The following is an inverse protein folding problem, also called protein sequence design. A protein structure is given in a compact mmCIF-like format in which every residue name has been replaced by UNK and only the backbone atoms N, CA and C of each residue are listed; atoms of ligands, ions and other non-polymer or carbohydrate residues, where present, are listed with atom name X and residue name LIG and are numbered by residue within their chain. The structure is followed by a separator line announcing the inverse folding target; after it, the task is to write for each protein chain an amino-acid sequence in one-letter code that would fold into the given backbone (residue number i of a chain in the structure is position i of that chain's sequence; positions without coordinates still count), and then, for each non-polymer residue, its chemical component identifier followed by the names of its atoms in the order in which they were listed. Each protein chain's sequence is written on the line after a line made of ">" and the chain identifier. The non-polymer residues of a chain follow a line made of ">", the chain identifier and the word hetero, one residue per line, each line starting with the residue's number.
data_IF_326074977400
#
_entry.id   IF_326074977400
#
_cell.length_a   1.000
_cell.length_b   1.000
_cell.length_c   1.000
_cell.angle_alpha   90.00
_cell.angle_beta   90.00
_cell.angle_gamma   90.00
#
_symmetry.space_group_name_H-M   'P 1'
#
loop_
_entity.id
_entity.type
_entity.pdbx_description
1 polymer ?
#
# COMPACT_ATOMS: atom_id res chain seq x y z
N UNK A 1 2.83 -5.93 4.68
CA UNK A 1 3.12 -4.85 4.39
C UNK A 1 4.49 -4.08 5.27
N UNK A 2 3.96 -3.27 6.23
CA UNK A 2 3.85 -2.52 7.33
C UNK A 2 5.27 -3.18 8.25
N UNK A 3 5.18 -4.73 8.73
CA UNK A 3 6.40 -4.80 9.53
C UNK A 3 7.70 -5.15 8.40
N UNK A 4 7.42 -5.61 6.89
CA UNK A 4 8.26 -5.85 6.13
C UNK A 4 8.96 -4.91 5.74
N UNK A 5 8.30 -3.56 6.15
CA UNK A 5 9.51 -2.35 4.92
C UNK A 5 9.95 -1.84 6.35
N UNK A 6 9.84 -1.72 7.48
CA UNK A 6 10.35 -1.33 8.88
C UNK A 6 11.34 -2.65 8.72
N UNK A 7 11.10 -3.65 8.51
CA UNK A 7 12.82 -4.51 8.52
C UNK A 7 13.27 -4.28 7.60
N UNK A 8 12.79 -4.31 6.39
CA UNK A 8 13.69 -3.78 5.10
C UNK A 8 14.49 -2.83 5.30
N UNK A 9 13.91 -1.71 5.94
CA UNK A 9 14.81 -0.29 6.27
C UNK A 9 15.89 -0.44 7.11
N UNK A 10 15.79 -1.61 8.45
CA UNK A 10 16.79 -1.43 9.24
C UNK A 10 17.97 -2.82 9.15
N UNK A 11 17.28 -3.92 7.63
CA UNK A 11 18.56 -4.89 7.74
C UNK A 11 19.26 -4.30 5.95
N UNK A 12 18.75 -3.03 5.38
CA UNK A 12 19.74 -2.67 4.08
C UNK A 12 20.80 -3.10 3.82
N UNK A 13 21.40 -3.45 4.90
CA UNK A 13 22.53 -3.38 4.53
C UNK A 13 23.33 -4.56 4.62
N UNK A 14 22.42 -5.79 4.79
CA UNK A 14 22.51 -7.34 4.78
C UNK A 14 22.06 -7.80 3.05
N UNK A 15 22.19 -8.39 2.15
CA UNK A 15 21.56 -8.94 1.19
C UNK A 15 20.34 -9.65 1.44
N UNK A 16 20.81 -11.28 2.25
CA UNK A 16 19.76 -12.36 2.78
C UNK A 16 18.93 -11.71 3.02
N UNK A 17 19.20 -11.25 4.49
CA UNK A 17 17.93 -10.28 5.13
C UNK A 17 17.00 -9.74 4.49
N UNK A 18 17.62 -8.50 3.80
CA UNK A 18 16.90 -8.06 2.61
C UNK A 18 16.30 -8.55 2.00
N UNK A 19 16.74 -8.90 1.31
CA UNK A 19 15.34 -10.04 0.91
C UNK A 19 14.09 -10.28 1.35
N UNK A 20 14.55 -11.12 2.46
CA UNK A 20 13.42 -12.08 3.08
C UNK A 20 12.41 -11.12 3.59
N UNK A 21 12.96 -9.63 4.13
CA UNK A 21 11.99 -8.93 4.36
C UNK A 21 11.52 -7.95 3.50
N UNK A 22 11.85 -8.05 1.92
CA UNK A 22 11.06 -7.93 1.07
C UNK A 22 10.25 -8.68 0.51
N UNK A 23 10.49 -10.16 0.81
CA UNK A 23 9.17 -10.96 0.75
C UNK A 23 8.23 -11.39 1.54
N UNK A 24 8.38 -10.35 2.61
CA UNK A 24 7.34 -10.30 3.34
C UNK A 24 6.65 -9.05 2.88
N UNK A 25 7.48 -8.03 2.85
CA UNK A 25 7.00 -6.83 1.99
C UNK A 25 5.98 -6.57 1.13
N UNK A 26 6.40 -7.49 -0.13
CA UNK A 26 5.34 -7.75 -1.51
C UNK A 26 4.47 -8.61 -1.22
N UNK A 27 4.53 -9.88 -0.02
CA UNK A 27 3.30 -10.53 0.00
C UNK A 27 2.54 -9.72 0.98
N UNK A 28 2.40 -9.21 2.14
CA UNK A 28 1.69 -8.37 1.82
C UNK A 28 0.43 -7.14 1.57
N UNK A 29 1.62 -6.53 0.08
CA UNK A 29 1.11 -5.92 -0.87
C UNK A 29 0.31 -6.44 -1.66
N UNK A 30 0.52 -7.96 -2.07
CA UNK A 30 -0.26 -8.46 -2.55
C UNK A 30 -1.91 -8.91 -2.26
N UNK A 31 -1.50 -9.36 -0.79
CA UNK A 31 -2.96 -9.42 0.06
C UNK A 31 -3.46 -8.00 0.14
N UNK A 32 -3.19 -7.23 0.27
CA UNK A 32 -4.07 -5.54 0.02
C UNK A 32 -4.80 -5.41 -0.57
N UNK A 33 -3.68 -5.90 -2.15
CA UNK A 33 -4.35 -5.57 -3.56
C UNK A 33 -5.75 -6.09 -3.45
N UNK A 34 -5.08 -7.48 -3.48
CA UNK A 34 -6.38 -8.72 -4.22
C UNK A 34 -7.92 -8.44 -2.90
N UNK A 35 -7.51 -8.18 -1.94
CA UNK A 35 -8.34 -7.71 -0.76
C UNK A 35 -9.26 -6.39 -1.19
N UNK A 36 -8.62 -5.96 -1.39
CA UNK A 36 -9.35 -4.94 -1.88
C UNK A 36 -10.89 -4.92 -3.50
N UNK A 37 -10.38 -5.78 -4.22
CA UNK A 37 -10.95 -6.09 -5.29
C UNK A 37 -12.95 -6.28 -4.77
N UNK A 38 -13.07 -7.02 -3.94
CA UNK A 38 -13.97 -7.51 -3.61
C UNK A 38 -14.73 -6.05 -2.86
N UNK A 39 -13.99 -5.03 -2.27
CA UNK A 39 -14.19 -3.65 -1.44
C UNK A 39 -14.79 -2.75 -2.61
N UNK A 40 -14.16 -2.87 -4.00
CA UNK A 40 -14.01 -1.88 -4.81
C UNK A 40 -15.62 -2.25 -5.55
N UNK A 41 -15.70 -3.67 -5.43
CA UNK A 41 -17.42 -3.83 -6.21
C UNK A 41 -18.45 -3.11 -5.30
N UNK A 42 -18.48 -3.18 -4.33
CA UNK A 42 -19.20 -2.32 -2.83
C UNK A 42 -19.13 -0.75 -3.27
N UNK A 43 -18.04 -0.18 -3.60
CA UNK A 43 -17.87 1.26 -2.81
C UNK A 43 -19.02 2.03 -3.97
N UNK A 44 -19.47 1.11 -5.31
CA UNK A 44 -20.51 2.20 -5.82
C UNK A 44 -22.05 1.48 -6.07
N UNK A 45 -23.14 2.05 -4.96
CA UNK A 45 -24.30 1.19 -5.60
C UNK A 45 -24.60 1.15 -6.60
N UNK A 46 -25.26 -0.27 -7.15
CA UNK A 46 -25.69 -0.38 -8.52
C UNK A 46 -24.62 0.00 -9.85
N UNK A 47 -23.54 0.27 -9.61
CA UNK A 47 -22.88 0.50 -10.80
C UNK A 47 -20.84 -0.02 -10.18
N UNK A 48 -21.01 -1.33 -10.08
CA UNK A 48 -19.44 -2.31 -9.76
C UNK A 48 -18.89 -1.43 -10.45
N UNK A 49 -19.01 -1.65 -11.97
CA UNK A 49 -17.88 -1.38 -13.00
C UNK A 49 -17.42 0.52 -12.75
N UNK A 50 -17.95 1.00 -12.10
CA UNK A 50 -17.48 2.23 -11.78
C UNK A 50 -16.89 2.20 -10.36
N UNK A 51 -16.77 1.71 -9.35
CA UNK A 51 -16.51 1.50 -8.56
C UNK A 51 -14.95 0.32 -8.51
N UNK A 52 -14.76 -0.36 -9.19
CA UNK A 52 -13.73 -0.89 -10.06
C UNK A 52 -12.88 -0.03 -10.30
N UNK A 53 -13.42 0.75 -11.55
CA UNK A 53 -12.52 1.56 -12.47
C UNK A 53 -11.70 2.89 -11.44
N UNK A 54 -12.61 3.17 -10.54
CA UNK A 54 -12.11 4.18 -9.04
C UNK A 54 -10.92 4.11 -8.48
N UNK A 55 -11.04 2.67 -8.15
CA UNK A 55 -10.12 1.84 -7.30
C UNK A 55 -8.83 1.62 -8.38
N UNK A 56 -9.13 1.26 -9.42
CA UNK A 56 -7.95 0.90 -10.52
C UNK A 56 -7.08 2.42 -10.73
N UNK A 57 -8.07 3.41 -11.55
CA UNK A 57 -6.93 4.67 -11.62
C UNK A 57 -6.77 4.56 -10.59
N UNK A 58 -7.62 4.96 -9.63
CA UNK A 58 -6.64 5.90 -7.96
C UNK A 58 -5.71 4.96 -7.78
N UNK A 59 -5.24 3.55 -7.78
CA UNK A 59 -4.04 2.47 -7.73
C UNK A 59 -2.95 2.98 -8.58
N UNK A 60 -3.54 3.29 -9.53
CA UNK A 60 -2.40 3.44 -11.20
C UNK A 60 -1.70 4.80 -10.67
N UNK A 61 -2.44 5.99 -10.46
CA UNK A 61 -1.96 7.05 -10.31
C UNK A 61 -1.37 7.04 -9.11
N UNK A 62 -1.44 6.66 -7.74
CA UNK A 62 -1.19 6.90 -6.76
C UNK A 62 -0.02 5.93 -6.98
N UNK A 63 0.33 4.57 -7.80
CA UNK A 63 2.17 4.30 -8.60
C UNK A 63 2.38 5.04 -9.34
N UNK A 64 1.86 5.73 -9.89
CA UNK A 64 2.68 7.08 -11.03
C UNK A 64 3.41 8.16 -10.01
N UNK A 65 2.68 9.08 -8.94
CA UNK A 65 3.03 9.67 -8.22
C UNK A 65 4.01 9.26 -7.29
N UNK A 66 4.19 7.98 -6.96
CA UNK A 66 4.89 7.76 -5.78
C UNK A 66 6.18 6.90 -6.36
N UNK A 67 6.24 6.29 -7.69
CA UNK A 67 7.33 6.07 -8.74
C UNK A 67 8.18 7.51 -7.95
N UNK A 68 7.97 8.65 -8.71
CA UNK A 68 8.76 10.02 -8.58
C UNK A 68 9.54 10.43 -6.99
N UNK A 69 8.36 10.23 -6.04
CA UNK A 69 8.89 10.55 -4.77
C UNK A 69 9.63 9.30 -4.30
N UNK A 70 9.78 8.23 -4.72
CA UNK A 70 10.52 6.52 -3.80
C UNK A 70 11.95 7.14 -4.60
N UNK A 71 11.61 7.00 -6.42
CA UNK A 71 13.48 7.41 -6.79
C UNK A 71 14.16 8.75 -5.90
N UNK A 72 13.48 9.63 -6.06
CA UNK A 72 13.81 10.89 -5.37
C UNK A 72 14.72 10.15 -3.59
N UNK A 73 13.78 9.76 -3.03
CA UNK A 73 14.05 9.06 -1.64
C UNK A 73 15.11 8.03 -1.76
N UNK A 74 14.97 7.54 -2.79
CA UNK A 74 16.30 6.10 -3.23
C UNK A 74 17.81 7.11 -3.26
N UNK A 75 17.48 8.06 -4.15
CA UNK A 75 18.64 8.54 -4.67
C UNK A 75 19.12 9.54 -3.00
N UNK A 76 18.29 10.15 -2.67
CA UNK A 76 18.72 11.41 -1.80
C UNK A 76 19.35 9.95 -0.28
N UNK A 77 19.01 9.20 -0.16
CA UNK A 77 19.39 7.92 0.93
C UNK A 77 20.44 7.15 0.69
N UNK A 78 20.77 7.14 -0.59
CA UNK A 78 21.58 6.35 -1.43
C UNK A 78 21.15 4.88 -1.14
N UNK A 79 19.88 4.53 -0.77
CA UNK A 79 19.08 3.09 -0.66
C UNK A 79 18.43 3.08 -0.85
N UNK A 80 17.16 1.57 0.16
CA UNK A 80 15.87 1.16 0.04
C UNK A 80 15.29 1.44 1.13
N UNK A 81 16.15 1.85 2.17
CA UNK A 81 15.64 2.09 3.51
C UNK A 81 14.20 3.54 3.22
N UNK A 82 14.73 4.58 2.76
CA UNK A 82 13.65 5.57 3.06
C UNK A 82 12.42 5.22 1.95
N UNK A 83 12.82 4.47 0.67
CA UNK A 83 11.47 4.36 0.27
C UNK A 83 10.82 3.15 1.15
N UNK A 84 11.44 2.51 1.66
CA UNK A 84 10.53 1.27 2.46
C UNK A 84 9.44 1.57 3.43
N UNK A 85 10.44 3.11 4.16
CA UNK A 85 9.57 3.98 5.17
C UNK A 85 8.41 4.45 5.15
N UNK A 86 8.68 5.38 3.40
CA UNK A 86 7.39 6.18 2.85
C UNK A 86 6.41 5.11 2.23
N UNK A 87 6.61 4.12 2.01
CA UNK A 87 5.49 2.84 1.48
C UNK A 87 4.90 2.29 2.66
N UNK A 88 5.60 1.92 3.73
CA UNK A 88 4.93 1.50 4.94
C UNK A 88 4.29 2.36 5.97
N UNK A 89 4.76 3.89 5.63
CA UNK A 89 3.96 4.71 6.00
C UNK A 89 2.67 5.03 5.66
N UNK A 90 2.68 5.05 4.36
CA UNK A 90 1.12 5.56 3.47
C UNK A 90 0.60 4.14 3.82
N UNK A 91 0.92 2.87 3.47
CA UNK A 91 0.15 1.65 4.32
C UNK A 91 -0.16 1.92 4.99
N UNK A 92 0.25 1.96 6.53
CA UNK A 92 -0.24 2.62 7.95
C UNK A 92 -1.70 3.51 7.79
N UNK A 93 -1.21 4.98 7.02
CA UNK A 93 -2.21 5.82 6.89
C UNK A 93 -3.48 5.14 6.13
N UNK A 94 -3.25 4.50 5.31
CA UNK A 94 -4.17 3.56 4.40
C UNK A 94 -4.82 2.77 5.18
N UNK A 95 -4.49 1.79 6.04
CA UNK A 95 -5.29 1.23 6.85
C UNK A 95 -5.45 1.87 8.05
N UNK A 96 -5.62 2.64 8.58
CA UNK A 96 -5.95 3.82 9.83
C UNK A 96 -7.43 4.21 8.97
N UNK A 97 -6.88 4.89 7.89
CA UNK A 97 -8.13 5.29 6.71
C UNK A 97 -9.63 4.86 6.93
N UNK A 98 -9.25 3.26 6.54
CA UNK A 98 -10.39 1.85 6.44
C UNK A 98 -10.67 1.74 7.57
N UNK A 99 -9.84 1.74 8.40
CA UNK A 99 -10.30 1.50 9.74
C UNK A 99 -11.69 2.39 10.48
N UNK A 100 -11.30 3.40 10.18
CA UNK A 100 -12.09 4.67 10.86
C UNK A 100 -12.84 4.66 9.99
N UNK A 101 -12.93 4.56 8.68
CA UNK A 101 -14.43 4.42 7.82
C UNK A 101 -15.36 3.22 8.16
N UNK A 102 -14.45 1.95 8.47
CA UNK A 102 -15.46 0.81 8.61
C UNK A 102 -16.30 1.30 10.22
N UNK A 103 -15.51 1.97 11.14
CA UNK A 103 -15.36 2.55 12.27
C UNK A 103 -16.91 3.45 12.48
N UNK A 104 -16.84 4.14 11.20
CA UNK A 104 -17.77 5.61 10.86
C UNK A 104 -19.34 4.86 10.31
N UNK A 105 -19.72 3.74 10.75
CA UNK A 105 -20.56 2.90 9.78
C UNK A 105 -20.54 3.06 8.10
N UNK A 106 -19.55 3.30 7.75
CA UNK A 106 -19.60 3.66 6.44
C UNK A 106 -19.55 1.94 5.15
N UNK A 107 -20.13 0.87 6.09
CA UNK A 107 -20.41 -0.56 5.45
C UNK A 107 -22.10 -0.37 5.83
N UNK A 108 -22.50 0.27 6.07
CA UNK A 108 -23.96 0.13 6.47
C UNK A 108 -24.84 0.91 5.65
N UNK A 109 -24.58 0.34 4.22
CA UNK A 109 -25.27 0.32 3.11
C UNK A 109 -26.73 -0.87 3.09
N UNK A 110 -27.55 -1.28 3.64
CA UNK A 110 -28.50 -2.09 3.37
C UNK A 110 -29.55 -1.09 2.70
#
# INVERSE_FOLDING_TARGET
>A
MIPGGLALSLVSNNLVLGLLALMVYILGFEFAVVSMLPLATHLVPKRPGSGLGLVFGAGTLGRGVMSLVATRAYESSNGIALPAIIGSTSAAVATILIYQYHRRGGLVHE
#
